data_IF_582409385730
#
_entry.id   IF_582409385730
#
_cell.length_a   1.000
_cell.length_b   1.000
_cell.length_c   1.000
_cell.angle_alpha   90.00
_cell.angle_beta   90.00
_cell.angle_gamma   90.00
#
_symmetry.space_group_name_H-M   'P 1'
#
loop_
_entity.id
_entity.type
_entity.pdbx_description
1 polymer ?
#
# COMPACT_ATOMS: atom_id res chain seq x y z
N UNK A 1 23.57 -32.47 -23.98
CA UNK A 1 24.27 -31.32 -23.41
C UNK A 1 23.84 -30.89 -22.52
N UNK A 2 23.81 -31.50 -21.33
CA UNK A 2 23.23 -30.50 -19.75
C UNK A 2 23.33 -29.28 -19.42
N UNK A 3 22.67 -28.51 -20.12
CA UNK A 3 22.64 -27.15 -19.93
C UNK A 3 22.35 -26.74 -18.51
N UNK A 4 23.39 -26.26 -17.82
CA UNK A 4 23.83 -26.11 -16.19
C UNK A 4 22.76 -25.14 -15.88
N UNK A 5 21.37 -24.75 -15.44
CA UNK A 5 20.50 -23.99 -14.52
C UNK A 5 21.67 -23.51 -13.56
N UNK A 6 22.39 -22.59 -13.16
CA UNK A 6 22.73 -21.86 -11.76
C UNK A 6 21.44 -21.19 -11.59
N UNK A 7 20.54 -22.11 -10.99
CA UNK A 7 19.40 -21.16 -9.72
C UNK A 7 20.42 -20.89 -8.50
N UNK A 8 20.47 -19.59 -9.08
CA UNK A 8 20.54 -19.11 -7.59
C UNK A 8 19.72 -18.95 -6.65
N UNK A 9 19.54 -20.15 -5.35
CA UNK A 9 18.28 -20.18 -4.77
C UNK A 9 18.41 -18.62 -3.79
N UNK A 10 17.54 -17.69 -4.35
CA UNK A 10 16.97 -16.45 -3.57
C UNK A 10 16.55 -16.90 -2.33
N UNK A 11 17.07 -16.29 -1.18
CA UNK A 11 17.14 -16.85 0.31
C UNK A 11 16.20 -16.74 0.92
N UNK A 12 14.48 -17.54 0.67
CA UNK A 12 13.94 -17.09 1.34
C UNK A 12 13.14 -16.78 2.63
N UNK A 13 14.18 -15.62 3.16
CA UNK A 13 14.09 -14.96 4.54
C UNK A 13 13.38 -14.27 5.11
N UNK A 14 11.97 -14.15 4.19
CA UNK A 14 10.62 -13.79 4.73
C UNK A 14 10.06 -14.52 5.13
N UNK A 15 8.75 -14.62 6.39
CA UNK A 15 7.75 -15.70 6.99
C UNK A 15 6.31 -15.19 6.35
N UNK A 16 5.98 -16.15 6.07
CA UNK A 16 4.42 -15.91 6.18
C UNK A 16 4.15 -14.74 6.95
N UNK A 17 4.46 -14.87 8.12
CA UNK A 17 3.60 -13.32 8.57
C UNK A 17 4.01 -12.14 8.02
N UNK A 18 5.73 -12.14 7.84
CA UNK A 18 5.77 -11.05 6.87
C UNK A 18 5.63 -10.62 5.57
N UNK A 19 4.94 -11.68 5.30
CA UNK A 19 4.38 -11.61 3.45
C UNK A 19 2.90 -10.92 3.90
N UNK A 20 1.87 -11.60 4.88
CA UNK A 20 0.82 -10.70 5.17
C UNK A 20 0.83 -9.97 5.27
N UNK A 21 1.71 -9.40 6.60
CA UNK A 21 1.87 -7.67 7.07
C UNK A 21 1.99 -7.18 5.93
N UNK A 22 3.01 -7.47 5.02
CA UNK A 22 3.65 -6.63 4.21
C UNK A 22 2.50 -6.26 3.17
N UNK A 23 1.84 -7.20 2.74
CA UNK A 23 0.43 -7.34 1.70
C UNK A 23 -0.36 -6.15 2.50
N UNK A 24 -0.68 -6.38 3.69
CA UNK A 24 -1.96 -5.44 4.09
C UNK A 24 -1.29 -4.18 4.50
N UNK A 25 -0.07 -4.18 5.09
CA UNK A 25 0.80 -2.90 5.41
C UNK A 25 0.33 -1.74 4.02
N UNK A 26 0.83 -2.27 2.73
CA UNK A 26 1.56 -1.89 1.94
C UNK A 26 -0.37 -1.70 0.61
N UNK A 27 -1.15 -2.26 1.16
CA UNK A 27 -2.73 -1.87 0.90
C UNK A 27 -3.23 -0.72 1.63
N UNK A 28 -3.16 -0.60 3.20
CA UNK A 28 -3.15 0.78 3.70
C UNK A 28 -2.21 1.67 3.58
N UNK A 29 -2.40 2.12 2.49
CA UNK A 29 -1.43 3.25 1.74
C UNK A 29 -1.60 4.82 2.13
N UNK A 30 -1.24 5.88 1.70
CA UNK A 30 -1.13 7.02 1.76
C UNK A 30 -3.15 7.50 0.71
N UNK A 31 -3.23 6.73 0.22
CA UNK A 31 -4.88 7.21 -0.18
C UNK A 31 -5.57 6.90 0.50
N UNK A 32 -5.65 6.05 2.00
CA UNK A 32 -6.73 5.67 2.90
C UNK A 32 -6.73 7.67 3.91
N UNK A 33 -5.72 7.73 3.87
CA UNK A 33 -5.22 8.74 5.00
C UNK A 33 -5.60 9.98 4.61
N UNK A 34 -4.57 10.25 3.41
CA UNK A 34 -4.29 11.69 2.71
C UNK A 34 -5.05 11.73 1.55
N UNK A 35 -5.70 11.17 0.60
CA UNK A 35 -6.54 10.86 -0.24
C UNK A 35 -7.79 11.02 -0.18
N UNK A 36 -8.46 10.08 0.66
CA UNK A 36 -9.78 9.54 1.05
C UNK A 36 -10.81 11.34 1.68
N UNK A 37 -9.82 12.21 2.48
CA UNK A 37 -10.33 13.24 2.72
C UNK A 37 -10.96 14.16 1.91
N UNK A 38 -9.91 13.92 -0.08
CA UNK A 38 -10.56 15.03 -0.64
C UNK A 38 -11.74 13.83 -1.56
N UNK A 39 -11.62 12.65 -1.77
CA UNK A 39 -12.53 11.92 -2.60
C UNK A 39 -14.05 11.70 -1.67
N UNK A 40 -14.12 11.78 0.05
CA UNK A 40 -15.37 11.89 0.88
C UNK A 40 -15.94 13.44 0.32
N UNK A 41 -15.11 14.36 0.33
CA UNK A 41 -15.58 15.39 0.44
C UNK A 41 -16.34 16.37 -1.16
N UNK A 42 -16.05 15.34 -2.25
CA UNK A 42 -15.84 15.50 -3.36
C UNK A 42 -17.53 14.43 -3.89
N UNK A 43 -17.26 12.69 -3.52
CA UNK A 43 -18.54 12.24 -3.64
C UNK A 43 -19.61 12.16 -2.12
N UNK A 44 -19.35 12.41 -1.33
CA UNK A 44 -20.41 12.50 -0.14
C UNK A 44 -20.50 11.13 0.37
N UNK A 45 -21.89 10.73 0.38
CA UNK A 45 -21.91 9.07 0.80
C UNK A 45 -21.94 7.87 0.18
N UNK A 46 -22.40 8.17 -1.51
CA UNK A 46 -21.95 7.48 -2.58
C UNK A 46 -20.45 6.56 -3.09
N UNK A 47 -19.24 7.75 -2.18
CA UNK A 47 -18.45 6.89 -1.87
C UNK A 47 -18.14 6.02 -1.67
N UNK A 48 -19.13 5.41 -0.85
CA UNK A 48 -19.27 3.84 -0.17
C UNK A 48 -19.22 2.82 -1.47
N UNK A 49 -20.37 3.45 -1.89
CA UNK A 49 -20.51 2.41 -3.23
C UNK A 49 -19.63 2.14 -4.09
N UNK A 50 -18.57 3.32 -4.17
CA UNK A 50 -17.53 3.65 -5.08
C UNK A 50 -16.44 2.32 -4.74
N UNK A 51 -16.16 2.63 -3.55
CA UNK A 51 -15.27 1.24 -2.41
C UNK A 51 -15.87 0.22 -2.97
N UNK A 52 -16.82 -0.39 -2.95
CA UNK A 52 -17.72 -1.56 -3.02
C UNK A 52 -17.93 -1.95 -4.36
N UNK A 53 -17.89 -1.40 -5.44
CA UNK A 53 -17.60 -1.76 -6.53
C UNK A 53 -16.27 -1.92 -7.34
N UNK A 54 -15.32 -0.88 -7.02
CA UNK A 54 -14.24 -1.16 -7.08
C UNK A 54 -12.78 -2.58 -6.24
N UNK A 55 -13.08 -2.70 -5.32
CA UNK A 55 -13.31 -3.60 -4.16
C UNK A 55 -13.52 -5.20 -4.49
N UNK A 56 -14.80 -4.80 -5.02
CA UNK A 56 -15.14 -6.82 -5.70
C UNK A 56 -14.73 -6.90 -7.33
N UNK A 57 -14.50 -5.69 -8.10
CA UNK A 57 -13.67 -5.77 -9.05
C UNK A 57 -12.10 -6.03 -8.66
N UNK A 58 -11.25 -5.63 -7.64
CA UNK A 58 -10.03 -5.76 -7.48
C UNK A 58 -9.84 -7.00 -6.78
N UNK A 59 -11.11 -7.63 -5.88
CA UNK A 59 -11.24 -8.80 -5.33
C UNK A 59 -11.17 -10.09 -6.82
N UNK A 60 -11.79 -10.27 -7.55
CA UNK A 60 -12.13 -10.79 -8.64
C UNK A 60 -10.73 -10.76 -9.69
N UNK A 61 -9.98 -9.62 -9.70
CA UNK A 61 -8.49 -9.85 -10.43
C UNK A 61 -7.79 -10.70 -9.90
N UNK A 62 -7.46 -9.91 -8.05
CA UNK A 62 -6.33 -10.96 -6.92
C UNK A 62 -6.73 -12.40 -7.13
N UNK A 63 -7.77 -12.98 -6.71
CA UNK A 63 -8.12 -14.19 -7.23
C UNK A 63 -7.56 -14.94 -8.30
N UNK A 64 -7.92 -14.58 -9.31
CA UNK A 64 -7.69 -15.50 -10.92
C UNK A 64 -6.00 -14.88 -10.71
N UNK A 65 -5.72 -13.70 -10.70
CA UNK A 65 -3.84 -13.75 -10.70
C UNK A 65 -3.34 -14.52 -9.40
N UNK A 66 -3.81 -15.35 -7.81
CA UNK A 66 -3.46 -16.09 -7.15
C UNK A 66 -3.88 -17.71 -7.30
N UNK A 67 -5.05 -17.94 -8.47
CA UNK A 67 -5.02 -19.05 -8.77
C UNK A 67 -3.79 -19.65 -9.92
N UNK A 68 -3.60 -18.61 -11.01
CA UNK A 68 -2.07 -18.48 -11.86
C UNK A 68 -0.93 -18.13 -11.09
N UNK A 69 -0.37 -17.98 -10.14
CA UNK A 69 0.64 -17.87 -8.95
C UNK A 69 0.76 -19.18 -8.76
N UNK A 70 -0.32 -20.00 -7.87
CA UNK A 70 -0.47 -21.09 -6.99
C UNK A 70 0.17 -22.50 -8.19
N UNK A 71 -0.67 -22.07 -9.75
CA UNK A 71 -0.34 -23.10 -11.05
C UNK A 71 1.01 -23.63 -11.27
N UNK A 72 1.39 -21.93 -11.37
CA UNK A 72 3.21 -21.39 -11.70
C UNK A 72 3.78 -20.67 -10.64
N UNK A 73 4.14 -21.09 -9.91
CA UNK A 73 5.11 -20.48 -9.01
C UNK A 73 6.77 -20.03 -9.28
N UNK A 74 6.31 -19.11 -10.46
CA UNK A 74 7.75 -18.66 -10.89
C UNK A 74 7.90 -16.98 -9.93
N UNK A 75 9.53 -16.55 -9.58
CA UNK A 75 9.88 -15.51 -9.19
C UNK A 75 9.83 -14.31 -9.99
N UNK A 76 8.88 -14.11 -10.91
CA UNK A 76 8.35 -13.26 -11.54
C UNK A 76 6.62 -12.30 -11.29
N UNK A 77 7.09 -11.11 -11.71
CA UNK A 77 5.52 -10.39 -11.71
C UNK A 77 4.57 -10.89 -12.53
N UNK A 78 3.23 -9.54 -12.31
CA UNK A 78 1.94 -10.19 -13.31
C UNK A 78 2.50 -9.92 -15.07
N UNK A 79 3.55 -9.43 -15.21
CA UNK A 79 4.58 -9.08 -16.64
C UNK A 79 4.66 -10.46 -16.91
N UNK A 80 4.91 -11.59 -16.49
CA UNK A 80 5.23 -12.80 -17.08
C UNK A 80 4.10 -13.34 -17.15
N UNK A 81 2.94 -13.35 -16.60
CA UNK A 81 1.71 -14.10 -16.85
C UNK A 81 1.35 -13.55 -18.37
N UNK A 82 1.33 -12.04 -18.36
CA UNK A 82 1.10 -11.36 -19.58
C UNK A 82 2.08 -11.74 -21.34
N UNK A 83 3.64 -11.92 -20.69
CA UNK A 83 4.50 -12.11 -21.72
C UNK A 83 4.04 -13.44 -22.22
N UNK A 84 3.45 -14.65 -21.17
CA UNK A 84 3.18 -16.11 -21.37
C UNK A 84 2.19 -16.56 -22.16
N UNK A 85 1.38 -15.71 -21.61
CA UNK A 85 -0.22 -16.27 -22.16
C UNK A 85 -1.30 -15.28 -23.45
N UNK A 86 -0.52 -14.02 -23.54
CA UNK A 86 -0.68 -12.86 -24.56
C UNK A 86 0.12 -12.53 -25.29
N UNK A 87 1.79 -12.73 -25.27
CA UNK A 87 2.77 -12.36 -25.57
C UNK A 87 3.71 -11.46 -25.32
N UNK A 88 4.57 -11.47 -26.59
CA UNK A 88 5.78 -10.38 -26.01
C UNK A 88 5.56 -8.96 -25.77
N UNK A 89 4.73 -8.34 -26.48
CA UNK A 89 3.93 -6.77 -26.62
C UNK A 89 3.64 -7.05 -25.37
N UNK A 90 2.16 -7.55 -24.65
CA UNK A 90 1.36 -7.43 -23.83
C UNK A 90 2.34 -7.36 -22.14
N UNK A 91 3.43 -8.21 -22.63
CA UNK A 91 4.43 -8.78 -20.98
C UNK A 91 5.07 -7.26 -21.13
N UNK A 92 5.67 -6.76 -21.80
CA UNK A 92 6.45 -5.78 -22.00
C UNK A 92 5.30 -4.12 -21.64
N UNK A 93 4.49 -4.31 -22.44
CA UNK A 93 3.75 -2.91 -22.11
C UNK A 93 3.19 -2.95 -20.49
N UNK A 94 3.03 -4.21 -19.81
CA UNK A 94 2.80 -4.39 -18.67
C UNK A 94 4.02 -4.17 -17.49
N UNK A 95 4.69 -5.14 -17.94
CA UNK A 95 6.06 -4.40 -17.40
C UNK A 95 6.33 -3.05 -17.26
N UNK A 96 6.22 -2.16 -18.49
CA UNK A 96 6.89 -0.85 -17.59
C UNK A 96 5.89 -0.20 -17.43
N UNK A 97 4.03 -0.42 -17.19
CA UNK A 97 3.33 0.08 -16.68
C UNK A 97 3.24 -0.49 -15.61
N UNK A 98 3.84 -1.26 -15.06
CA UNK A 98 4.04 -1.96 -13.59
C UNK A 98 5.08 -0.62 -12.82
N UNK A 99 6.37 -0.67 -14.02
CA UNK A 99 7.32 0.51 -13.47
C UNK A 99 7.04 1.95 -13.12
N UNK A 100 5.85 2.15 -14.16
CA UNK A 100 5.81 3.66 -13.73
C UNK A 100 4.57 3.74 -12.30
N UNK A 101 3.94 2.74 -12.91
CA UNK A 101 3.05 2.87 -11.86
C UNK A 101 3.72 3.15 -9.90
N UNK A 102 4.48 2.28 -9.73
CA UNK A 102 5.52 1.87 -8.68
C UNK A 102 6.26 3.70 -8.32
N UNK A 103 6.72 3.80 -9.76
CA UNK A 103 7.27 5.47 -9.56
C UNK A 103 6.22 6.75 -9.02
N UNK A 104 5.31 6.65 -9.90
CA UNK A 104 3.89 7.14 -9.10
C UNK A 104 3.80 7.09 -8.11
N UNK A 105 3.54 5.94 -7.41
CA UNK A 105 3.53 5.51 -6.06
C UNK A 105 3.94 6.01 -4.98
N UNK A 106 5.69 5.56 -5.15
CA UNK A 106 6.89 6.25 -4.66
C UNK A 106 6.34 7.71 -4.09
N UNK A 107 6.10 8.84 -5.58
CA UNK A 107 6.45 9.79 -5.57
C UNK A 107 5.39 10.13 -4.71
N UNK A 108 3.63 9.68 -4.74
CA UNK A 108 2.81 10.24 -3.96
C UNK A 108 2.73 10.27 -2.26
N UNK A 109 3.77 8.73 -2.34
CA UNK A 109 4.14 8.28 -0.79
C UNK A 109 5.02 9.60 -0.21
N UNK A 110 5.96 9.70 -0.72
CA UNK A 110 7.02 10.68 -0.06
C UNK A 110 6.61 12.37 -0.17
N UNK A 111 5.64 12.72 -1.11
CA UNK A 111 4.37 13.80 -1.01
C UNK A 111 3.40 13.68 0.36
N UNK A 112 3.20 12.90 0.65
CA UNK A 112 2.29 12.88 1.81
C UNK A 112 3.32 12.80 3.35
N UNK A 113 4.21 12.41 3.12
CA UNK A 113 5.40 12.27 3.69
C UNK A 113 5.80 13.97 4.69
N UNK A 114 5.86 14.43 3.43
CA UNK A 114 6.28 15.82 3.43
C UNK A 114 5.24 16.78 3.93
N UNK A 115 4.00 16.53 3.78
CA UNK A 115 2.49 17.31 4.16
C UNK A 115 2.32 16.84 5.56
N UNK A 116 2.92 15.49 5.68
CA UNK A 116 1.91 15.01 7.27
C UNK A 116 3.68 15.96 8.38
N UNK A 117 4.59 16.15 7.74
CA UNK A 117 5.99 16.81 8.16
C UNK A 117 5.47 18.33 8.66
N UNK A 118 5.36 18.88 7.61
CA UNK A 118 4.99 20.24 7.28
C UNK A 118 3.43 20.75 8.24
N UNK A 119 2.48 19.67 8.48
CA UNK A 119 1.34 19.53 9.50
C UNK A 119 2.00 19.87 10.71
N UNK A 120 3.22 19.31 11.25
CA UNK A 120 3.57 19.36 12.51
C UNK A 120 4.71 20.36 12.96
N UNK A 121 5.44 20.90 11.81
CA UNK A 121 6.33 21.84 11.82
C UNK A 121 6.46 22.47 10.14
N UNK A 122 5.38 23.62 10.15
CA UNK A 122 5.70 24.43 9.24
C UNK A 122 6.54 25.13 8.70
N UNK A 123 7.91 25.08 9.41
CA UNK A 123 8.68 25.50 8.83
C UNK A 123 9.56 24.80 7.77
N UNK A 124 9.51 23.62 7.96
CA UNK A 124 9.73 23.27 6.76
C UNK A 124 9.52 22.80 5.36
N UNK A 125 10.32 22.78 4.89
CA UNK A 125 9.12 22.80 3.63
C UNK A 125 9.48 21.35 2.96
N UNK A 126 8.22 21.27 2.26
CA UNK A 126 7.75 19.70 2.15
C UNK A 126 8.75 18.97 0.95
N UNK A 127 9.65 19.93 0.28
CA UNK A 127 10.88 19.15 -0.63
C UNK A 127 11.76 18.49 0.24
N UNK A 128 12.07 19.40 1.07
CA UNK A 128 13.38 19.01 1.67
C UNK A 128 13.00 17.47 2.64
N UNK A 129 11.80 17.16 3.61
CA UNK A 129 11.51 16.19 3.62
C UNK A 129 11.43 15.57 3.04
N UNK A 130 10.75 15.51 2.29
CA UNK A 130 10.33 14.62 1.19
C UNK A 130 11.64 13.90 0.61
N UNK A 131 12.86 14.67 0.40
CA UNK A 131 14.41 14.09 0.00
C UNK A 131 15.06 13.57 1.01
N UNK A 132 14.80 14.04 2.18
CA UNK A 132 15.66 13.14 3.71
C UNK A 132 14.98 11.86 3.69
N UNK A 133 14.00 11.72 3.66
CA UNK A 133 13.85 10.56 3.74
C UNK A 133 13.21 9.77 2.42
N UNK A 134 13.83 10.32 0.83
CA UNK A 134 13.97 9.93 -0.16
C UNK A 134 14.99 8.69 0.03
N UNK A 135 16.37 9.47 0.33
CA UNK A 135 17.70 9.04 0.81
C UNK A 135 17.80 7.94 2.07
N UNK A 136 17.15 8.33 2.93
CA UNK A 136 16.77 7.46 4.22
C UNK A 136 16.39 5.98 3.90
N UNK A 137 15.60 5.89 2.74
CA UNK A 137 14.69 4.83 2.53
C UNK A 137 15.27 4.06 1.38
N UNK A 138 16.37 4.76 0.54
CA UNK A 138 17.15 4.00 -0.51
C UNK A 138 18.68 3.53 0.47
N UNK A 139 18.77 4.46 1.09
CA UNK A 139 20.06 3.95 2.38
C UNK A 139 20.04 2.72 2.70
N UNK A 140 18.29 2.62 3.76
CA UNK A 140 17.69 1.19 3.89
C UNK A 140 17.62 0.46 2.91
N UNK A 141 17.25 0.53 1.78
CA UNK A 141 17.40 -0.36 0.70
C UNK A 141 19.08 -1.26 0.52
N UNK A 142 19.78 -0.42 0.48
CA UNK A 142 21.03 -1.08 0.41
C UNK A 142 21.71 -2.01 1.05
N UNK A 143 20.86 -1.86 2.43
CA UNK A 143 21.26 -2.70 3.24
C UNK A 143 20.52 -3.93 3.65
N UNK A 144 20.91 -4.97 4.10
CA UNK A 144 20.43 -6.40 4.39
C UNK A 144 18.94 -6.70 3.97
N UNK A 145 18.37 -7.03 2.87
CA UNK A 145 17.16 -7.92 3.15
C UNK A 145 16.18 -7.53 3.98
N UNK A 146 16.54 -8.55 5.29
CA UNK A 146 16.09 -9.34 6.46
C UNK A 146 15.55 -7.70 7.25
N UNK A 147 16.50 -6.97 7.22
CA UNK A 147 16.47 -5.72 7.83
C UNK A 147 15.01 -4.88 7.07
N UNK A 148 15.34 -4.91 6.09
CA UNK A 148 14.08 -4.31 5.13
C UNK A 148 12.47 -4.83 5.75
N UNK A 149 12.54 -6.26 5.36
CA UNK A 149 11.12 -7.08 5.89
C UNK A 149 10.68 -6.74 7.52
N UNK A 150 11.61 -6.75 8.21
CA UNK A 150 11.20 -6.47 9.80
C UNK A 150 11.10 -4.83 9.99
N UNK A 151 11.60 -4.14 9.40
CA UNK A 151 11.14 -2.87 9.43
C UNK A 151 9.94 -2.32 8.58
N UNK A 152 9.27 -3.11 7.79
CA UNK A 152 8.33 -3.23 6.82
C UNK A 152 7.12 -3.78 7.97
N UNK A 153 7.26 -5.10 8.40
CA UNK A 153 6.86 -5.35 9.47
C UNK A 153 6.07 -4.58 10.58
N UNK A 154 6.86 -4.01 11.16
CA UNK A 154 6.77 -3.07 12.37
C UNK A 154 5.78 -1.69 11.81
N UNK A 155 6.37 -1.00 10.86
CA UNK A 155 5.48 0.13 10.37
C UNK A 155 4.24 -0.78 9.62
N UNK A 156 3.35 -1.35 9.37
CA UNK A 156 2.58 -2.27 9.23
C UNK A 156 1.38 -2.31 10.37
N UNK A 157 2.20 -2.87 11.32
CA UNK A 157 1.39 -2.97 13.28
C UNK A 157 0.93 -1.56 13.38
N UNK A 158 1.82 -0.59 13.16
CA UNK A 158 1.17 0.90 13.87
C UNK A 158 -0.11 1.45 12.89
N UNK A 159 0.37 0.79 10.93
CA UNK A 159 -0.69 1.24 10.75
C UNK A 159 -1.90 0.90 10.83
N UNK A 160 -2.13 -0.25 11.10
CA UNK A 160 -3.18 -1.52 11.51
C UNK A 160 -3.32 -1.03 13.14
N UNK A 161 -3.06 -0.68 13.70
CA UNK A 161 -3.12 -0.36 14.90
C UNK A 161 -3.97 1.48 14.92
N UNK A 162 -3.31 2.04 13.87
CA UNK A 162 -3.94 3.27 13.98
C UNK A 162 -5.32 3.14 13.13
N UNK A 163 -5.76 2.09 12.02
CA UNK A 163 -6.74 2.23 11.38
C UNK A 163 -8.29 1.67 12.58
N UNK A 164 -7.53 1.02 13.24
CA UNK A 164 -8.33 0.26 13.90
C UNK A 164 -8.74 1.24 15.36
N UNK A 165 -7.77 1.72 16.24
CA UNK A 165 -8.10 3.15 16.98
C UNK A 165 -9.16 4.17 16.38
N UNK A 166 -8.37 4.63 14.87
CA UNK A 166 -9.32 5.47 14.76
C UNK A 166 -11.16 5.02 14.45
N UNK A 167 -10.87 3.45 14.43
CA UNK A 167 -12.63 3.22 13.78
C UNK A 167 -13.55 3.00 15.53
N UNK A 168 -12.84 2.93 16.59
CA UNK A 168 -13.05 2.82 17.97
C UNK A 168 -13.32 4.41 18.36
N UNK A 169 -12.33 5.09 18.46
CA UNK A 169 -12.83 6.90 18.76
C UNK A 169 -14.12 7.20 18.26
N UNK A 170 -14.35 6.94 17.00
CA UNK A 170 -15.28 7.44 16.16
C UNK A 170 -17.00 6.40 16.46
N UNK A 171 -16.25 5.32 16.83
CA UNK A 171 -18.05 5.13 16.96
C UNK A 171 -17.82 5.29 18.85
N UNK A 172 -17.05 5.47 19.49
CA UNK A 172 -16.97 5.95 20.81
C UNK A 172 -18.02 7.85 20.85
N UNK A 173 -17.54 8.10 19.93
CA UNK A 173 -17.92 9.74 19.71
C UNK A 173 -19.28 9.77 18.72
N UNK A 174 -19.70 8.64 18.47
CA UNK A 174 -21.17 8.40 18.22
C UNK A 174 -21.86 7.91 19.22
N UNK A 175 -21.77 7.59 19.91
CA UNK A 175 -22.44 6.87 21.09
C UNK A 175 -22.85 7.71 21.69
N UNK A 176 -21.32 8.70 22.03
CA UNK A 176 -21.52 10.22 23.17
C UNK A 176 -22.25 10.87 22.84
N UNK A 177 -22.81 10.70 21.18
CA UNK A 177 -23.12 12.14 20.70
C UNK A 177 -24.93 11.81 20.74
N UNK A 178 -25.12 10.07 20.61
CA UNK A 178 -26.15 9.90 20.96
C UNK A 178 -26.88 9.96 22.55
N UNK A 179 -25.96 9.84 23.19
CA UNK A 179 -26.04 10.34 24.92
C UNK A 179 -26.30 11.65 25.32
N UNK A 180 -26.14 12.82 24.23
CA UNK A 180 -26.29 14.04 24.83
C UNK A 180 -27.49 14.03 24.34
N UNK A 181 -28.57 14.60 25.75
CA UNK A 181 -29.65 14.92 25.98
C UNK A 181 -29.79 16.27 25.29
N UNK A 182 -30.48 16.76 24.22
CA UNK A 182 -31.01 18.05 23.86
C UNK A 182 -31.28 19.11 25.30
N UNK A 183 -30.34 20.21 25.19
CA UNK A 183 -30.42 21.08 26.12
C UNK A 183 -31.24 22.02 25.84
N UNK A 184 -32.74 22.26 26.72
CA UNK A 184 -33.21 22.90 26.77
C UNK A 184 -32.98 24.35 25.73
N UNK A 185 -33.82 24.32 24.90
CA UNK A 185 -33.69 25.85 24.26
C UNK A 185 -34.65 26.56 25.16
N UNK A 186 -34.34 27.59 25.92
CA UNK A 186 -35.09 28.82 26.44
C UNK A 186 -34.76 30.07 24.75
#
# INVERSE_FOLDING_TARGET
MEGQQHGDRLKRGLKNRHIQLIALGGAIGTGLFLGSASVIQSAGPGIILGYAIAGFIAFLIMRQLGEMVVEEPVAGSFSHFAYKYWGGFAGFASGWNYWVLYVLVAMAELTAVGKYIQFWWPEIPTWASAAVFFIAINAINLTNVKVFGEMEFWFAIIKVVAVVAMNFVRRLAAVQRQRRPAGDGT
#
